data_IF_615941705166
#
_entry.id   IF_615941705166
#
_cell.length_a   1.000
_cell.length_b   1.000
_cell.length_c   1.000
_cell.angle_alpha   90.00
_cell.angle_beta   90.00
_cell.angle_gamma   90.00
#
_symmetry.space_group_name_H-M   'P 1'
#
loop_
_entity.id
_entity.type
_entity.pdbx_description
1 polymer ?
#
# COMPACT_ATOMS: atom_id res chain seq x y z
N UNK A 1 -11.58 10.99 -8.87
CA UNK A 1 -10.25 10.32 -9.00
C UNK A 1 -11.21 10.52 -10.14
N UNK A 2 -10.66 10.52 -11.58
CA UNK A 2 -10.67 10.38 -13.20
C UNK A 2 -10.63 9.25 -13.50
N UNK A 3 -11.15 8.48 -14.90
CA UNK A 3 -10.68 7.15 -15.03
C UNK A 3 -8.95 6.88 -15.17
N UNK A 4 -8.78 7.77 -16.18
CA UNK A 4 -6.97 8.24 -16.27
C UNK A 4 -6.02 7.91 -14.93
N UNK A 5 -6.43 8.66 -13.53
CA UNK A 5 -5.81 8.58 -12.23
C UNK A 5 -6.03 6.92 -11.43
N UNK A 6 -7.21 7.13 -11.87
CA UNK A 6 -7.80 5.19 -11.48
C UNK A 6 -6.54 4.04 -11.38
N UNK A 7 -6.54 4.01 -13.25
CA UNK A 7 -5.61 3.27 -14.09
C UNK A 7 -4.14 3.40 -13.88
N UNK A 8 -3.91 4.87 -13.54
CA UNK A 8 -2.00 5.02 -13.21
C UNK A 8 -2.11 4.45 -11.66
N UNK A 9 -3.64 4.46 -10.35
CA UNK A 9 -3.93 3.59 -9.58
C UNK A 9 -3.20 2.15 -9.47
N UNK A 10 -3.91 1.73 -10.33
CA UNK A 10 -3.97 0.18 -10.66
C UNK A 10 -2.50 -0.19 -10.74
N UNK A 11 -1.94 0.66 -12.21
CA UNK A 11 -0.89 0.29 -12.41
C UNK A 11 0.05 0.46 -11.62
N UNK A 12 -0.36 1.34 -10.48
CA UNK A 12 1.07 0.98 -9.24
C UNK A 12 0.82 0.12 -8.28
N UNK A 13 -0.41 -0.09 -7.95
CA UNK A 13 -0.98 -1.75 -7.21
C UNK A 13 -1.00 -2.52 -7.60
N UNK A 14 -0.58 -2.72 -9.21
CA UNK A 14 -0.96 -4.00 -10.17
C UNK A 14 -1.80 -4.85 -9.46
N UNK A 15 -1.25 -6.34 -9.71
CA UNK A 15 -2.62 -7.08 -9.14
C UNK A 15 -2.23 -8.23 -7.82
N UNK A 16 -1.98 -6.63 -6.88
CA UNK A 16 -1.11 -7.44 -5.33
C UNK A 16 -2.88 -7.23 -4.98
N UNK A 17 -3.79 -6.65 -5.25
CA UNK A 17 -5.30 -6.51 -4.39
C UNK A 17 -6.48 -6.46 -5.27
N UNK A 18 -6.67 -7.50 -4.95
CA UNK A 18 -8.35 -7.26 -5.03
C UNK A 18 -9.45 -7.73 -4.55
N UNK A 19 -10.30 -7.28 -4.80
CA UNK A 19 -11.77 -6.82 -3.93
C UNK A 19 -12.17 -8.04 -2.85
N UNK A 20 -11.71 -9.40 -3.56
CA UNK A 20 -12.02 -10.38 -2.36
C UNK A 20 -11.21 -10.75 -1.32
N UNK A 21 -9.66 -10.13 -1.57
CA UNK A 21 -8.39 -10.38 -0.83
C UNK A 21 -9.08 -9.69 0.41
N UNK A 22 -9.87 -8.76 0.39
CA UNK A 22 -10.41 -7.77 1.88
C UNK A 22 -11.08 -8.33 2.16
N UNK A 23 -10.99 -9.32 3.89
CA UNK A 23 -11.85 -9.09 4.80
C UNK A 23 -12.85 -7.78 5.38
N UNK A 24 -12.56 -6.94 5.09
CA UNK A 24 -12.96 -5.66 5.73
C UNK A 24 -13.23 -4.53 4.79
N UNK A 25 -14.38 -3.38 4.52
CA UNK A 25 -14.12 -2.48 3.12
C UNK A 25 -13.83 -0.94 3.61
N UNK A 26 -14.50 -1.03 4.78
CA UNK A 26 -13.85 0.34 5.84
C UNK A 26 -12.54 1.18 5.77
N UNK A 27 -11.89 1.51 5.27
CA UNK A 27 -10.27 2.26 5.28
C UNK A 27 -9.63 2.49 6.93
N UNK A 28 -10.98 2.60 7.51
CA UNK A 28 -9.63 2.44 8.74
C UNK A 28 -9.83 1.47 9.73
N UNK A 29 -10.48 0.32 8.99
CA UNK A 29 -10.15 -1.20 9.28
C UNK A 29 -8.77 -2.02 8.39
N UNK A 30 -8.82 -1.27 7.62
CA UNK A 30 -7.35 -2.26 6.89
C UNK A 30 -5.90 -2.35 7.45
N UNK A 31 -5.20 -3.00 7.09
CA UNK A 31 -3.98 -3.62 7.41
C UNK A 31 -3.18 -1.96 7.35
N UNK A 32 -2.03 -1.31 8.09
CA UNK A 32 -0.91 -0.32 7.83
C UNK A 32 -0.64 -0.62 6.28
N UNK A 33 -0.14 -1.40 5.98
CA UNK A 33 0.20 -2.41 4.89
C UNK A 33 -0.47 -1.80 3.67
N UNK A 34 -1.75 -1.92 3.51
CA UNK A 34 -2.90 -2.03 2.55
C UNK A 34 -2.89 0.25 2.93
N UNK A 35 -3.30 0.62 3.59
CA UNK A 35 -3.13 1.65 3.60
C UNK A 35 -1.88 2.71 2.79
N UNK A 36 -0.75 2.26 3.69
CA UNK A 36 0.75 2.81 3.22
C UNK A 36 0.54 2.21 1.54
N UNK A 37 -0.02 1.53 0.94
CA UNK A 37 0.04 1.01 -0.33
C UNK A 37 -0.29 2.04 -1.32
N UNK A 38 -1.82 2.35 -0.82
CA UNK A 38 -2.58 3.15 -1.13
C UNK A 38 -2.24 4.76 -1.08
N UNK A 39 -1.76 5.51 -0.54
CA UNK A 39 -1.06 5.88 0.29
C UNK A 39 0.50 6.60 -0.82
N UNK A 40 1.19 5.37 -0.39
CA UNK A 40 2.29 5.41 -1.84
C UNK A 40 1.86 5.89 -3.34
N UNK A 41 0.82 5.19 -3.99
CA UNK A 41 0.00 4.72 -5.43
C UNK A 41 -0.52 6.10 -5.48
N UNK A 42 -1.08 6.21 -4.52
CA UNK A 42 -1.73 8.00 -4.81
C UNK A 42 -0.71 9.13 -4.64
N UNK A 43 0.98 9.08 -3.77
CA UNK A 43 1.40 9.58 -4.23
C UNK A 43 2.60 9.65 -6.09
N UNK A 44 2.51 8.47 -6.31
CA UNK A 44 2.95 8.57 -7.37
C UNK A 44 2.13 9.28 -8.58
N UNK A 45 0.63 8.87 -8.39
CA UNK A 45 -0.29 9.34 -9.53
C UNK A 45 -0.03 10.65 -9.88
N UNK A 46 0.27 11.48 -8.14
CA UNK A 46 0.18 13.22 -8.10
C UNK A 46 1.35 13.26 -8.38
N UNK A 47 2.85 13.14 -8.08
CA UNK A 47 4.30 13.50 -8.62
C UNK A 47 4.82 12.65 -9.89
N UNK A 48 4.11 11.79 -10.10
CA UNK A 48 4.87 11.47 -11.62
C UNK A 48 6.14 10.92 -11.31
N UNK A 49 7.21 11.35 -12.13
CA UNK A 49 9.00 11.68 -12.06
C UNK A 49 8.91 12.51 -10.83
N UNK A 50 8.66 12.79 -10.02
CA UNK A 50 9.22 13.78 -9.06
C UNK A 50 8.78 12.45 -7.90
N UNK A 51 8.10 11.55 -7.95
CA UNK A 51 7.84 10.95 -6.46
C UNK A 51 8.90 9.67 -6.43
N UNK A 52 10.45 9.37 -6.00
CA UNK A 52 11.38 8.94 -5.46
C UNK A 52 11.36 8.33 -4.25
N UNK A 53 12.23 7.19 -4.55
CA UNK A 53 12.89 6.15 -3.57
C UNK A 53 13.85 6.50 -3.13
N UNK A 54 14.41 6.54 -2.10
CA UNK A 54 15.42 6.62 -1.33
C UNK A 54 15.94 5.60 0.02
N UNK A 55 16.63 4.62 -0.40
CA UNK A 55 17.47 3.51 0.41
C UNK A 55 18.52 4.20 1.32
N UNK A 56 18.59 4.53 2.96
CA UNK A 56 19.39 5.39 3.41
C UNK A 56 20.16 4.52 4.49
N UNK A 57 21.15 4.73 4.89
CA UNK A 57 22.13 4.12 5.90
C UNK A 57 22.30 5.77 6.60
N UNK A 58 21.39 5.53 8.39
CA UNK A 58 21.69 6.31 9.33
C UNK A 58 22.88 6.62 9.90
N UNK A 59 23.50 7.72 9.97
CA UNK A 59 24.77 7.77 10.76
C UNK A 59 25.25 7.54 12.19
N UNK A 60 25.85 6.90 12.56
CA UNK A 60 25.90 5.81 14.11
C UNK A 60 25.74 6.97 15.27
N UNK A 61 25.83 7.96 15.16
CA UNK A 61 26.03 9.41 15.90
C UNK A 61 24.32 9.80 15.97
N UNK A 62 23.54 9.60 14.99
CA UNK A 62 22.51 10.07 14.87
C UNK A 62 21.37 8.87 14.86
N UNK A 63 21.53 7.91 14.95
CA UNK A 63 21.08 6.64 15.39
C UNK A 63 20.53 6.22 16.44
N UNK A 64 22.11 6.40 17.35
CA UNK A 64 22.06 6.48 18.81
C UNK A 64 21.39 7.45 19.07
N UNK A 65 21.32 8.89 19.26
CA UNK A 65 20.47 9.87 19.60
C UNK A 65 18.72 9.33 18.94
N UNK A 66 18.61 8.79 18.17
CA UNK A 66 17.19 8.64 17.67
C UNK A 66 16.35 7.17 19.10
N UNK A 67 17.53 6.12 18.79
CA UNK A 67 17.35 5.47 20.18
C UNK A 67 17.65 5.86 21.69
N UNK A 68 18.21 6.56 21.67
CA UNK A 68 18.13 7.31 22.89
C UNK A 68 16.85 7.76 23.40
N UNK A 69 16.01 8.39 22.30
CA UNK A 69 15.03 9.28 22.45
C UNK A 69 13.97 8.69 23.07
N UNK A 70 13.82 6.80 22.65
CA UNK A 70 12.53 6.15 22.91
C UNK A 70 11.46 6.29 22.12
N UNK A 71 11.37 7.22 21.15
CA UNK A 71 10.63 7.74 20.22
C UNK A 71 11.44 8.06 18.58
N UNK A 72 12.00 7.25 18.07
CA UNK A 72 12.94 7.08 16.67
C UNK A 72 11.88 7.82 15.50
N UNK A 73 10.51 7.86 15.28
CA UNK A 73 9.48 8.17 14.06
C UNK A 73 9.66 9.46 15.07
N UNK A 74 9.23 10.17 15.84
CA UNK A 74 9.04 11.59 16.30
C UNK A 74 10.18 12.62 16.40
N UNK A 75 11.48 11.33 16.77
CA UNK A 75 12.87 12.06 16.66
C UNK A 75 13.28 12.56 14.82
N UNK A 76 12.52 11.46 14.01
CA UNK A 76 13.51 11.61 13.22
C UNK A 76 12.06 12.96 12.02
N UNK A 77 11.10 12.54 12.44
CA UNK A 77 9.50 13.69 11.95
C UNK A 77 9.99 14.96 12.75
N UNK A 78 10.65 15.48 13.44
CA UNK A 78 10.78 16.65 14.15
C UNK A 78 12.55 17.00 13.61
N UNK A 79 13.40 16.15 13.37
CA UNK A 79 14.85 16.66 12.11
C UNK A 79 14.64 16.96 11.16
N UNK A 80 13.07 16.04 10.08
CA UNK A 80 13.28 16.41 8.77
C UNK A 80 12.14 18.02 8.79
N UNK A 81 11.51 18.37 10.04
CA UNK A 81 11.19 19.93 10.47
C UNK A 81 12.32 20.85 10.03
N UNK A 82 13.21 20.34 11.46
CA UNK A 82 14.67 21.33 12.00
C UNK A 82 15.31 21.43 10.87
N UNK A 83 15.81 20.62 9.94
CA UNK A 83 16.57 20.60 8.73
C UNK A 83 15.89 21.11 7.31
N UNK A 84 14.32 21.21 7.65
CA UNK A 84 13.62 21.86 6.59
C UNK A 84 13.26 21.09 4.88
N UNK A 85 13.12 19.72 5.15
CA UNK A 85 13.14 18.88 4.75
C UNK A 85 11.26 18.79 4.38
N UNK A 86 10.79 19.67 3.73
CA UNK A 86 9.43 20.07 3.13
C UNK A 86 8.88 18.92 2.52
N UNK A 87 8.94 18.21 1.99
CA UNK A 87 8.78 17.13 0.97
C UNK A 87 7.48 16.32 1.62
N UNK A 88 6.76 16.10 0.67
CA UNK A 88 5.96 14.52 1.39
C UNK A 88 6.61 13.90 1.45
N UNK A 89 6.19 12.99 2.57
CA UNK A 89 7.51 11.63 2.94
C UNK A 89 6.48 10.19 3.61
N UNK A 90 6.91 9.37 3.19
CA UNK A 90 6.64 8.19 3.58
C UNK A 90 7.90 7.69 3.86
N UNK A 91 7.83 7.46 5.17
CA UNK A 91 9.43 6.90 5.64
C UNK A 91 9.32 5.73 6.56
N UNK A 92 9.64 4.45 6.30
CA UNK A 92 10.01 3.39 6.73
C UNK A 92 11.18 3.16 7.58
N UNK A 93 11.54 2.66 8.92
CA UNK A 93 12.48 2.30 9.53
C UNK A 93 12.41 0.75 9.33
N UNK A 94 13.64 0.57 8.67
CA UNK A 94 14.12 -1.04 8.98
C UNK A 94 15.75 -1.35 9.77
N UNK A 95 16.08 -2.41 10.32
CA UNK A 95 16.91 -2.52 11.20
C UNK A 95 16.88 -3.95 10.75
N UNK A 96 18.86 -4.33 10.35
CA UNK A 96 19.24 -5.17 9.64
C UNK A 96 20.38 -6.05 10.56
N UNK A 97 19.92 -6.80 11.27
CA UNK A 97 20.81 -8.11 11.95
C UNK A 97 21.53 -8.78 10.87
N UNK A 98 22.52 -8.11 10.90
CA UNK A 98 23.91 -8.26 10.38
C UNK A 98 24.61 -9.47 11.61
N UNK A 99 24.60 -10.41 11.01
CA UNK A 99 25.10 -11.19 11.46
C UNK A 99 26.62 -12.06 11.04
N UNK A 100 27.12 -10.89 9.81
CA UNK A 100 28.36 -10.83 9.83
C UNK A 100 29.30 -10.02 10.17
N UNK A 101 29.11 -9.22 11.34
CA UNK A 101 29.90 -8.30 11.73
C UNK A 101 30.47 -8.54 12.96
N UNK A 102 31.25 -9.39 12.54
CA UNK A 102 32.42 -10.07 13.87
C UNK A 102 32.46 -9.24 15.02
N UNK A 103 32.09 -9.80 16.35
CA UNK A 103 32.50 -9.19 17.43
C UNK A 103 32.05 -7.51 17.91
N UNK A 104 31.49 -7.58 18.77
CA UNK A 104 31.28 -6.17 19.64
C UNK A 104 29.89 -5.86 19.36
N UNK A 105 29.00 -6.05 20.47
CA UNK A 105 28.08 -5.31 20.52
C UNK A 105 26.54 -5.16 19.16
N UNK A 106 25.50 -5.50 19.24
CA UNK A 106 24.44 -5.96 18.36
C UNK A 106 24.42 -4.16 17.70
N UNK A 107 25.29 -3.45 17.43
CA UNK A 107 24.50 -2.17 16.75
C UNK A 107 23.54 -2.44 15.50
N UNK A 108 22.45 -2.47 16.01
CA UNK A 108 21.14 -2.76 15.39
C UNK A 108 21.47 -1.42 14.66
N UNK A 109 22.10 -1.76 13.01
CA UNK A 109 22.00 -0.80 12.16
C UNK A 109 20.81 -0.16 11.57
N UNK A 110 20.32 0.97 12.33
CA UNK A 110 19.08 1.55 11.95
C UNK A 110 19.40 1.91 10.34
N UNK A 111 18.44 1.80 8.96
CA UNK A 111 18.07 1.91 7.91
C UNK A 111 17.15 2.70 7.94
N UNK A 112 17.00 3.65 6.56
CA UNK A 112 15.41 4.19 6.38
C UNK A 112 14.94 3.74 4.76
N UNK A 113 13.94 3.05 4.27
CA UNK A 113 13.48 3.37 3.32
C UNK A 113 12.66 4.83 2.89
N UNK A 114 12.88 5.40 2.25
CA UNK A 114 11.68 6.48 1.84
C UNK A 114 11.22 7.01 0.50
N UNK A 115 9.74 7.08 0.48
CA UNK A 115 9.32 7.39 -0.43
C UNK A 115 9.06 9.23 -0.45
N UNK A 116 9.64 10.04 -1.19
CA UNK A 116 9.94 11.18 -0.91
C UNK A 116 9.60 11.96 -1.99
N UNK A 117 8.89 13.28 -2.21
CA UNK A 117 8.67 14.25 -3.09
C UNK A 117 9.91 15.11 -3.43
N UNK A 118 10.52 14.94 -4.70
CA UNK A 118 11.75 15.49 -5.31
C UNK A 118 11.56 16.86 -5.46
N UNK A 119 12.04 17.83 -4.93
CA UNK A 119 11.70 19.55 -5.16
C UNK A 119 12.16 19.82 -6.45
N UNK A 120 11.34 20.63 -7.16
CA UNK A 120 11.68 20.52 -8.17
C UNK A 120 12.72 22.13 -8.60
N UNK A 121 12.96 22.65 -7.81
CA UNK A 121 14.11 23.73 -7.68
C UNK A 121 15.42 23.99 -7.13
N UNK A 122 15.85 22.45 -6.60
CA UNK A 122 17.27 21.94 -6.17
C UNK A 122 17.53 20.72 -7.41
N UNK A 123 18.92 20.75 -7.12
CA UNK A 123 19.74 19.56 -7.36
C UNK A 123 19.98 18.52 -6.73
N UNK A 124 20.04 17.33 -6.96
CA UNK A 124 20.57 16.02 -6.29
C UNK A 124 21.17 16.52 -5.71
N UNK A 125 22.41 16.80 -5.95
CA UNK A 125 23.52 17.10 -4.92
C UNK A 125 23.12 17.89 -3.65
N UNK A 126 22.40 18.80 -3.68
CA UNK A 126 21.54 19.70 -2.72
C UNK A 126 20.72 19.05 -1.82
N UNK A 127 19.47 18.18 -2.87
CA UNK A 127 18.80 17.42 -2.04
C UNK A 127 19.39 15.98 -1.06
N UNK A 128 20.05 15.71 -1.67
CA UNK A 128 20.99 14.62 -0.68
C UNK A 128 21.93 15.33 0.90
N UNK A 129 22.66 16.56 0.11
CA UNK A 129 23.15 16.79 1.85
C UNK A 129 21.87 17.69 2.89
N UNK A 130 20.58 17.36 1.78
CA UNK A 130 19.69 18.05 2.77
C UNK A 130 19.53 16.65 3.45
N UNK A 131 19.43 15.51 2.95
CA UNK A 131 19.15 14.06 3.83
C UNK A 131 20.11 13.60 4.29
N UNK A 132 21.66 13.86 4.35
CA UNK A 132 22.17 13.90 5.33
C UNK A 132 22.37 14.47 6.38
N UNK A 133 21.72 16.08 6.81
CA UNK A 133 21.12 16.47 7.97
C UNK A 133 20.62 16.57 8.49
N UNK A 134 19.33 15.57 7.98
CA UNK A 134 18.38 15.16 8.74
C UNK A 134 18.89 13.70 9.20
N UNK A 135 19.47 12.70 8.33
CA UNK A 135 19.94 11.33 8.86
C UNK A 135 21.20 11.16 9.42
N UNK A 136 21.96 12.55 9.49
CA UNK A 136 23.61 12.47 9.59
C UNK A 136 24.13 12.21 8.52
N UNK A 137 24.82 12.60 8.42
CA UNK A 137 26.35 12.44 7.36
C UNK A 137 27.34 11.38 7.91
N UNK A 138 27.47 9.83 6.69
CA UNK A 138 28.10 8.47 7.28
C UNK A 138 29.00 8.94 6.08
N UNK A 139 30.38 9.85 6.46
CA UNK A 139 31.39 9.99 5.28
C UNK A 139 31.59 8.41 5.03
N UNK A 140 32.24 8.18 6.16
CA UNK A 140 32.86 6.34 5.97
C UNK A 140 31.93 5.69 4.99
N UNK A 141 30.80 5.41 4.37
CA UNK A 141 29.70 5.36 3.49
C UNK A 141 29.96 6.08 1.55
N UNK A 142 30.10 7.47 1.83
CA UNK A 142 30.35 8.28 0.67
C UNK A 142 29.05 8.32 -0.15
N UNK A 143 28.82 7.90 -1.47
CA UNK A 143 27.79 7.95 -2.06
C UNK A 143 27.40 6.73 -2.05
N UNK A 144 27.34 5.66 -1.24
CA UNK A 144 26.86 4.32 -0.88
C UNK A 144 25.86 4.91 0.53
N UNK A 145 25.84 5.97 1.33
CA UNK A 145 24.81 6.35 2.25
C UNK A 145 23.41 6.40 2.03
N UNK A 146 23.19 7.12 0.76
CA UNK A 146 21.88 7.62 -0.10
C UNK A 146 21.44 6.95 -1.30
N UNK A 147 21.15 5.61 -1.50
CA UNK A 147 20.79 5.60 -2.99
C UNK A 147 19.45 5.79 -2.99
N UNK A 148 19.59 6.46 -4.23
CA UNK A 148 18.33 7.00 -4.92
C UNK A 148 17.72 5.76 -6.18
N UNK A 149 16.83 5.27 -6.24
CA UNK A 149 16.17 4.58 -6.79
C UNK A 149 15.13 4.93 -7.69
N UNK A 150 15.04 4.56 -8.65
CA UNK A 150 13.53 4.58 -9.37
C UNK A 150 12.88 3.13 -9.18
N UNK A 151 11.74 3.60 -9.22
CA UNK A 151 10.64 2.26 -8.79
C UNK A 151 11.52 1.55 -9.67
N UNK A 152 12.00 0.44 -8.85
CA UNK A 152 12.78 -0.67 -10.15
C UNK A 152 11.54 -1.76 -10.70
N UNK A 153 11.02 -1.59 -11.57
CA UNK A 153 10.16 -2.68 -11.81
C UNK A 153 10.46 -4.20 -12.24
N UNK A 154 11.38 -4.05 -12.60
CA UNK A 154 11.92 -5.75 -12.84
C UNK A 154 12.21 -6.39 -11.58
N UNK A 155 12.58 -5.64 -10.28
CA UNK A 155 12.80 -6.69 -9.47
C UNK A 155 11.31 -6.77 -8.55
N UNK A 156 11.03 -7.75 -8.44
CA UNK A 156 10.15 -7.74 -7.38
C UNK A 156 10.39 -8.88 -5.91
N UNK A 157 9.72 -8.19 -5.19
CA UNK A 157 9.41 -8.31 -4.51
C UNK A 157 8.15 -9.34 -3.52
N UNK A 158 8.28 -10.64 -2.24
CA UNK A 158 7.09 -11.15 -2.14
C UNK A 158 6.57 -10.87 -0.84
N UNK A 159 5.33 -10.34 -0.01
CA UNK A 159 5.17 -10.59 1.31
C UNK A 159 3.42 -10.85 0.85
N UNK A 160 3.12 -11.83 1.96
CA UNK A 160 2.22 -12.87 2.45
C UNK A 160 1.73 -13.73 0.98
N UNK A 161 2.54 -14.50 0.46
CA UNK A 161 2.18 -14.70 -0.65
C UNK A 161 1.72 -14.04 -2.06
N UNK A 162 2.49 -12.75 -1.77
CA UNK A 162 1.76 -11.75 -3.36
C UNK A 162 3.03 -11.16 -3.46
N UNK A 163 3.60 -11.58 -5.11
CA UNK A 163 4.68 -11.11 -5.51
C UNK A 163 3.99 -9.44 -6.14
N UNK A 164 4.91 -8.27 -5.48
CA UNK A 164 4.83 -7.03 -6.27
C UNK A 164 6.19 -6.31 -6.82
N UNK A 165 6.01 -5.92 -8.14
CA UNK A 165 6.83 -5.29 -8.62
C UNK A 165 7.13 -3.58 -8.61
N UNK A 166 8.02 -2.70 -8.84
CA UNK A 166 7.85 -1.31 -8.92
C UNK A 166 7.09 -0.66 -6.86
N UNK A 167 6.75 0.34 -7.27
CA UNK A 167 6.51 0.75 -5.66
C UNK A 167 6.37 -0.06 -4.91
N UNK A 168 5.43 -1.04 -5.13
CA UNK A 168 4.94 -1.48 -4.56
C UNK A 168 5.51 -2.64 -3.63
N UNK A 169 6.33 -3.04 -4.90
CA UNK A 169 7.52 -4.37 -4.34
C UNK A 169 8.35 -3.14 -3.30
N UNK A 170 8.92 -2.08 -3.79
CA UNK A 170 9.21 -1.26 -2.89
C UNK A 170 8.86 -1.25 -1.20
N UNK A 171 7.28 -0.83 -1.14
CA UNK A 171 6.95 -0.81 0.04
C UNK A 171 6.84 -2.10 1.06
N UNK A 172 7.02 -4.11 -0.06
CA UNK A 172 6.97 -4.87 0.44
C UNK A 172 8.35 -5.04 1.22
N UNK A 173 9.21 -4.88 0.34
CA UNK A 173 10.88 -4.89 0.79
C UNK A 173 11.07 -4.02 1.66
N UNK A 174 10.59 -3.07 2.08
CA UNK A 174 10.64 -1.71 3.40
C UNK A 174 9.74 -2.24 4.53
N UNK A 175 8.92 -3.20 3.96
CA UNK A 175 8.16 -3.59 5.53
C UNK A 175 8.74 -5.12 5.78
N UNK A 176 9.48 -5.74 5.02
CA UNK A 176 9.76 -6.98 5.53
C UNK A 176 10.53 -7.75 7.04
N UNK A 177 11.28 -6.49 6.87
CA UNK A 177 12.03 -6.64 8.41
C UNK A 177 11.29 -5.77 9.46
N UNK A 178 10.04 -5.05 9.50
CA UNK A 178 9.22 -4.33 10.55
C UNK A 178 9.39 -4.92 11.67
N UNK A 179 8.85 -6.28 11.49
CA UNK A 179 9.53 -7.11 12.95
C UNK A 179 10.43 -6.75 13.97
N UNK A 180 11.59 -7.22 12.79
CA UNK A 180 12.67 -7.02 13.87
C UNK A 180 13.30 -5.68 14.48
N UNK A 181 13.19 -4.30 13.43
CA UNK A 181 12.92 -3.21 13.67
C UNK A 181 12.05 -2.80 14.80
N UNK A 182 11.10 -3.19 14.93
CA UNK A 182 9.86 -2.83 16.51
C UNK A 182 10.82 -3.52 17.58
N UNK A 183 11.43 -4.47 17.76
CA UNK A 183 12.04 -5.42 18.33
C UNK A 183 12.96 -4.99 18.84
N UNK A 184 13.96 -4.48 17.93
CA UNK A 184 14.96 -3.74 18.12
C UNK A 184 14.80 -2.40 18.82
N UNK A 185 14.31 -1.88 18.26
CA UNK A 185 13.80 0.09 18.77
C UNK A 185 12.96 -0.65 20.42
N UNK A 186 12.58 -1.63 20.60
CA UNK A 186 12.35 -1.76 22.45
C UNK A 186 11.09 -0.69 22.23
N UNK A 187 10.13 -1.39 21.34
CA UNK A 187 8.86 -0.12 21.25
C UNK A 187 7.92 -1.65 21.80
N UNK A 188 8.38 -2.52 22.90
CA UNK A 188 7.51 -3.68 23.24
C UNK A 188 7.17 -3.07 24.91
N UNK A 189 8.42 -2.06 25.47
CA UNK A 189 8.43 -2.00 27.00
C UNK A 189 7.94 -1.13 27.44
N UNK A 190 6.54 -0.45 26.72
CA UNK A 190 5.84 0.27 27.59
C UNK A 190 3.98 0.43 27.43
N UNK A 191 3.43 -0.70 27.34
CA UNK A 191 2.38 -1.24 26.99
C UNK A 191 1.61 -1.27 25.85
N UNK A 192 2.22 -0.91 24.57
CA UNK A 192 2.12 -1.38 22.99
C UNK A 192 1.93 -2.51 22.94
N UNK A 193 2.68 -3.15 23.24
CA UNK A 193 2.36 -4.83 23.41
C UNK A 193 1.31 -5.31 23.44
N UNK A 194 0.10 -5.30 24.01
CA UNK A 194 -1.11 -6.39 24.68
C UNK A 194 -0.24 -7.99 24.28
N UNK A 195 -0.13 -7.96 25.18
CA UNK A 195 0.20 -9.85 24.79
C UNK A 195 -1.26 -10.73 24.99
N UNK A 196 -2.59 -9.87 24.36
CA UNK A 196 -3.48 -10.67 23.61
C UNK A 196 -3.63 -10.61 22.41
N UNK A 197 -2.89 -9.38 21.95
CA UNK A 197 -2.53 -9.02 20.24
C UNK A 197 -2.29 -9.82 18.95
N UNK A 198 -1.36 -10.98 19.32
CA UNK A 198 -1.12 -12.07 18.34
C UNK A 198 -2.05 -13.06 18.37
N UNK A 199 -2.71 -13.70 18.77
CA UNK A 199 -3.61 -14.67 18.67
C UNK A 199 -5.26 -14.10 18.59
N UNK A 200 -5.55 -13.10 19.07
CA UNK A 200 -6.60 -12.70 19.12
C UNK A 200 -7.02 -12.12 17.36
N UNK A 201 -5.87 -11.42 17.18
CA UNK A 201 -6.06 -10.73 15.64
C UNK A 201 -5.45 -10.96 14.50
N UNK A 202 -5.46 -12.41 14.85
CA UNK A 202 -5.15 -13.32 13.37
C UNK A 202 -6.05 -14.15 13.07
N UNK A 203 -6.79 -14.11 13.83
CA UNK A 203 -8.68 -15.19 13.39
C UNK A 203 -9.46 -14.04 13.42
N UNK A 204 -9.02 -12.25 13.11
CA UNK A 204 -9.72 -11.39 12.84
C UNK A 204 -9.74 -11.01 11.38
N UNK A 205 -8.09 -11.68 10.43
CA UNK A 205 -8.47 -11.28 8.64
C UNK A 205 -8.57 -12.76 8.39
N UNK A 206 -8.90 -13.64 8.92
CA UNK A 206 -8.78 -14.91 8.27
C UNK A 206 -9.05 -15.18 7.07
N UNK A 207 -10.14 -14.53 6.37
CA UNK A 207 -10.51 -14.22 5.05
C UNK A 207 -9.35 -13.57 3.98
N UNK A 208 -8.42 -12.51 4.76
CA UNK A 208 -8.03 -11.39 3.95
C UNK A 208 -6.75 -12.21 3.22
N UNK A 209 -6.61 -12.11 2.40
CA UNK A 209 -5.46 -12.35 1.30
C UNK A 209 -4.31 -11.58 0.66
N UNK A 210 -3.66 -11.77 -0.27
CA UNK A 210 -2.28 -11.08 -0.82
C UNK A 210 -1.91 -9.76 0.46
N UNK A 211 -1.62 -8.73 -0.52
CA UNK A 211 -1.45 -7.63 0.66
C UNK A 211 -2.36 -6.81 1.46
N UNK A 212 -3.61 -7.44 1.87
CA UNK A 212 -4.06 -7.62 3.03
C UNK A 212 -4.42 -8.83 4.32
N UNK A 213 -3.48 -9.29 3.51
CA UNK A 213 -2.93 -10.26 4.49
C UNK A 213 -2.08 -10.19 5.55
N UNK A 214 -2.36 -9.96 6.19
CA UNK A 214 -1.42 -9.66 7.59
C UNK A 214 -1.34 -8.54 8.54
N UNK A 215 -0.81 -8.87 9.82
CA UNK A 215 -0.35 -8.10 10.93
C UNK A 215 -1.15 -7.15 10.97
N UNK A 216 -1.73 -6.69 12.68
CA UNK A 216 -2.45 -5.75 13.16
C UNK A 216 -2.11 -4.37 12.39
N UNK A 217 -3.41 -3.62 12.18
CA UNK A 217 -3.64 -2.08 12.34
C UNK A 217 -2.85 -1.57 13.61
N UNK A 218 -2.00 -0.67 12.77
CA UNK A 218 -1.12 0.08 14.25
C UNK A 218 0.68 -0.74 14.14
N UNK A 219 0.72 -2.18 13.73
CA UNK A 219 2.49 -2.83 13.88
C UNK A 219 3.21 -1.40 13.27
N UNK A 220 3.09 -0.91 11.69
CA UNK A 220 3.88 -0.27 11.13
C UNK A 220 3.68 1.28 11.52
N UNK A 221 2.68 1.44 11.93
CA UNK A 221 2.44 2.88 12.19
C UNK A 221 3.68 3.25 13.21
N UNK A 222 3.92 2.66 14.14
CA UNK A 222 4.94 3.33 14.95
C UNK A 222 6.45 3.31 14.53
N UNK A 223 7.01 2.75 13.26
CA UNK A 223 7.80 2.62 12.59
C UNK A 223 7.98 3.50 11.17
N UNK A 224 6.62 3.89 10.67
CA UNK A 224 6.66 4.79 9.87
C UNK A 224 6.16 6.27 9.83
N UNK A 225 7.07 6.59 8.90
CA UNK A 225 6.78 8.60 9.14
C UNK A 225 5.37 8.47 7.79
N UNK A 226 4.40 9.49 8.32
CA UNK A 226 3.62 9.84 6.94
C UNK A 226 3.51 10.84 7.49
N UNK A 227 4.23 12.07 6.46
CA UNK A 227 4.25 13.72 7.09
C UNK A 227 4.25 14.01 5.46
N UNK A 228 3.15 15.10 5.38
CA UNK A 228 2.85 16.00 4.73
C UNK A 228 2.07 15.43 3.25
N UNK A 229 2.02 13.75 3.83
CA UNK A 229 1.05 13.08 2.54
C UNK A 229 0.16 12.93 3.21
N UNK A 230 -1.51 13.17 2.74
CA UNK A 230 -2.79 12.92 2.67
C UNK A 230 -3.23 11.64 3.03
N UNK A 231 -3.33 11.38 4.33
CA UNK A 231 -4.10 10.18 4.39
C UNK A 231 -5.50 9.78 4.04
N UNK A 232 -6.14 10.87 4.27
CA UNK A 232 -7.28 11.39 3.56
C UNK A 232 -7.85 10.96 1.80
N UNK A 233 -6.38 11.34 1.52
CA UNK A 233 -6.45 11.37 -0.47
C UNK A 233 -5.98 9.98 -0.13
N UNK A 234 -5.32 8.75 0.53
CA UNK A 234 -4.90 7.49 0.58
C UNK A 234 -6.26 6.83 0.83
N UNK A 235 -7.05 7.45 1.49
CA UNK A 235 -8.46 7.13 1.77
C UNK A 235 -9.40 7.26 0.42
N UNK A 236 -9.52 8.01 0.06
CA UNK A 236 -9.93 8.60 -1.59
C UNK A 236 -10.07 7.52 -2.34
N UNK A 237 -8.42 7.77 -2.51
CA UNK A 237 -7.60 6.43 -3.52
C UNK A 237 -8.52 4.88 -3.16
N UNK A 238 -8.40 4.57 -2.44
CA UNK A 238 -9.17 3.09 -2.09
C UNK A 238 -10.26 3.22 -2.14
N UNK A 239 -10.99 4.09 -1.78
CA UNK A 239 -12.56 3.99 -2.09
C UNK A 239 -13.08 4.16 -3.34
N UNK A 240 -12.40 5.16 -4.42
CA UNK A 240 -12.53 5.31 -5.52
C UNK A 240 -11.78 3.86 -6.02
N UNK A 241 -11.02 3.31 -6.18
CA UNK A 241 -10.84 2.12 -6.42
C UNK A 241 -11.41 0.51 -6.22
N UNK A 242 -11.96 1.05 -4.52
CA UNK A 242 -12.86 -0.25 -3.74
C UNK A 242 -14.43 -0.12 -4.91
N UNK A 243 -15.25 1.16 -5.14
CA UNK A 243 -16.51 1.01 -6.10
C UNK A 243 -15.98 0.94 -7.49
N UNK A 244 -15.31 0.98 -7.96
CA UNK A 244 -14.72 0.08 -9.45
C UNK A 244 -14.57 -1.10 -9.47
N UNK A 245 -13.94 -1.72 -8.81
CA UNK A 245 -13.90 -3.13 -8.69
C UNK A 245 -14.97 -3.49 -8.32
N UNK A 246 -16.02 -3.00 -7.18
CA UNK A 246 -17.00 -3.57 -7.06
C UNK A 246 -18.03 -3.34 -8.28
N UNK A 247 -18.04 -2.82 -9.14
CA UNK A 247 -18.62 -2.06 -10.27
C UNK A 247 -18.27 -2.90 -11.62
N UNK A 248 -17.01 -3.34 -11.54
CA UNK A 248 -16.81 -4.54 -12.48
C UNK A 248 -17.03 -5.81 -12.08
N UNK A 249 -16.77 -6.39 -10.96
CA UNK A 249 -17.96 -7.81 -10.39
C UNK A 249 -19.01 -8.02 -9.94
N UNK A 250 -20.16 -6.77 -10.25
CA UNK A 250 -21.12 -6.60 -10.19
C UNK A 250 -21.68 -6.46 -11.85
N UNK A 251 -21.22 -6.19 -12.87
CA UNK A 251 -21.12 -6.21 -14.12
C UNK A 251 -21.06 -7.50 -14.77
N UNK A 252 -19.46 -8.39 -14.10
CA UNK A 252 -19.53 -9.68 -14.59
C UNK A 252 -20.09 -10.89 -14.32
N UNK A 253 -20.99 -10.71 -12.97
CA UNK A 253 -22.17 -11.49 -12.56
C UNK A 253 -23.53 -11.15 -13.38
N UNK A 254 -23.88 -9.82 -13.59
CA UNK A 254 -25.16 -9.68 -14.97
C UNK A 254 -24.88 -10.32 -16.09
N UNK A 255 -23.84 -10.43 -16.41
CA UNK A 255 -23.01 -10.43 -17.78
C UNK A 255 -23.43 -12.06 -17.83
N UNK A 256 -22.69 -12.97 -16.53
CA UNK A 256 -22.47 -14.19 -16.78
C UNK A 256 -24.75 -14.54 -16.40
N UNK A 257 -25.28 -13.91 -15.69
CA UNK A 257 -26.50 -14.22 -15.84
C UNK A 257 -27.31 -14.49 -17.10
N UNK A 258 -26.70 -13.39 -17.94
CA UNK A 258 -27.73 -12.97 -18.74
C UNK A 258 -26.99 -14.31 -19.79
N UNK A 259 -25.85 -14.35 -20.08
CA UNK A 259 -25.16 -15.82 -20.65
C UNK A 259 -26.46 -17.37 -19.79
N UNK A 260 -26.88 -17.21 -18.59
CA UNK A 260 -27.00 -18.64 -18.26
C UNK A 260 -28.58 -18.59 -18.32
N UNK A 261 -29.28 -17.55 -18.71
CA UNK A 261 -30.54 -17.49 -18.93
C UNK A 261 -30.79 -18.26 -20.41
N UNK A 262 -31.42 -19.54 -20.24
CA UNK A 262 -32.62 -20.41 -21.33
C UNK A 262 -33.00 -19.44 -22.45
N UNK A 263 -32.45 -20.14 -23.43
CA UNK A 263 -33.30 -19.63 -24.81
C UNK A 263 -34.60 -19.69 -24.67
N UNK A 264 -35.36 -19.03 -23.95
CA UNK A 264 -36.93 -19.81 -24.01
C UNK A 264 -37.67 -18.37 -24.67
N UNK A 265 -37.32 -18.57 -26.13
CA UNK A 265 -37.93 -17.95 -26.92
C UNK A 265 -38.40 -18.20 -28.38
N UNK A 266 -38.53 -19.25 -28.48
CA UNK A 266 -39.03 -19.64 -29.74
C UNK A 266 -39.45 -21.15 -29.55
N UNK A 267 -40.54 -21.11 -29.07
CA UNK A 267 -41.62 -22.68 -29.62
C UNK A 267 -43.33 -21.97 -29.13
N UNK A 268 -43.86 -20.81 -29.16
CA UNK A 268 -45.41 -20.64 -29.04
C UNK A 268 -45.57 -19.85 -29.84
N UNK A 269 -45.56 -19.56 -31.11
CA UNK A 269 -45.99 -18.80 -32.30
C UNK A 269 -46.61 -20.02 -32.99
N UNK A 270 -47.23 -21.14 -32.95
CA UNK A 270 -47.58 -22.00 -34.02
C UNK A 270 -48.81 -22.87 -33.07
N UNK A 271 -50.07 -21.82 -32.90
CA UNK A 271 -50.98 -22.84 -32.43
C UNK A 271 -52.45 -22.19 -31.84
N UNK A 272 -52.79 -21.34 -33.01
CA UNK A 272 -53.94 -20.89 -32.98
C UNK A 272 -54.44 -20.67 -34.46
N UNK A 273 -54.65 -21.70 -35.06
CA UNK A 273 -55.59 -21.57 -36.46
C UNK A 273 -56.37 -22.85 -36.19
N UNK A 274 -57.60 -22.87 -36.16
CA UNK A 274 -58.80 -23.71 -36.36
C UNK A 274 -60.06 -23.55 -35.23
N UNK A 275 -60.82 -22.30 -36.17
CA UNK A 275 -62.11 -21.96 -35.41
C UNK A 275 -62.73 -21.92 -37.04
N UNK A 276 -63.77 -23.12 -37.68
CA UNK A 276 -64.55 -22.65 -38.61
C UNK A 276 -65.87 -22.23 -38.35
N UNK A 277 -65.75 -20.62 -38.81
CA UNK A 277 -66.84 -19.53 -38.77
C UNK A 277 -67.87 -20.47 -39.73
N UNK A 278 -68.88 -20.85 -38.97
CA UNK A 278 -70.18 -21.23 -39.38
C UNK A 278 -71.21 -19.78 -39.70
N UNK A 279 -70.82 -19.49 -40.68
CA UNK A 279 -72.04 -18.48 -41.68
C UNK A 279 -73.49 -19.25 -41.86
N UNK A 280 -74.60 -19.06 -41.05
CA UNK A 280 -75.72 -19.62 -41.76
C UNK A 280 -76.31 -17.93 -41.40
N UNK A 281 -76.75 -17.18 -42.67
CA UNK A 281 -77.83 -16.30 -43.08
C UNK A 281 -79.43 -16.59 -42.34
N UNK A 282 -79.85 -15.89 -41.64
CA UNK A 282 -81.77 -15.85 -41.45
C UNK A 282 -82.28 -14.35 -42.70
N UNK A 283 -82.28 -14.65 -44.24
CA UNK A 283 -83.33 -14.28 -44.50
C UNK A 283 -84.62 -14.70 -44.67
N UNK A 284 -85.85 -14.47 -44.20
CA UNK A 284 -87.12 -14.85 -44.94
C UNK A 284 -88.43 -14.41 -44.05
N UNK A 285 -88.10 -12.95 -44.38
CA UNK A 285 -89.69 -12.21 -45.29
C UNK A 285 -91.02 -12.36 -43.87
#
# INVERSE_FOLDING_TARGET
MTPEQLDKLRYYLGDAISIDHLSRREWRLQTDLLRQSFIAADMFVQLDKRAIFVDGRISVDVGKKALASKDVKAFFNRRCHDFGLKSRRLIYFDTVSSAKIRGGNHNTLLHFHALLEFPERRSLKQFKAQLKKVFGDAKELGERQLHRSAPNWDTGFTHGSTRAQGPLGKIFYSTKNAGAAYAALNLNKGGARSRAAPVARGSLNKRSQGIARGLPSNFNAQIVICDRVSQQRGRAAFNAWYQDEKAKQDRQILERAAKAAPTTANESAAFVSQVPLKISGSNVA
#
